data_IF_821194040692
#
_entry.id   IF_821194040692
#
_cell.length_a   1.000
_cell.length_b   1.000
_cell.length_c   1.000
_cell.angle_alpha   90.00
_cell.angle_beta   90.00
_cell.angle_gamma   90.00
#
_symmetry.space_group_name_H-M   'P 1'
#
loop_
_entity.id
_entity.type
_entity.pdbx_description
1 polymer ?
#
# COMPACT_ATOMS: atom_id res chain seq x y z
N UNK A 1 9.28 12.54 -11.88
CA UNK A 1 8.83 11.77 -10.51
C UNK A 1 8.24 10.88 -10.83
N UNK A 2 8.21 10.19 -9.74
CA UNK A 2 7.07 8.59 -9.40
C UNK A 2 7.02 8.63 -7.79
N UNK A 3 5.26 8.42 -8.00
CA UNK A 3 4.39 8.38 -6.80
C UNK A 3 4.06 7.30 -6.96
N UNK A 4 3.78 6.05 -5.69
CA UNK A 4 4.06 5.08 -5.38
C UNK A 4 3.47 4.66 -4.05
N UNK A 5 1.87 4.07 -4.23
CA UNK A 5 0.90 3.87 -2.96
C UNK A 5 1.82 2.51 -2.47
N UNK A 6 1.87 2.94 -1.26
CA UNK A 6 2.20 1.48 -0.33
C UNK A 6 1.02 0.84 0.38
N UNK A 7 0.88 -0.32 0.36
CA UNK A 7 -0.56 -0.97 0.97
C UNK A 7 -0.14 -2.05 1.72
N UNK A 8 -0.74 -2.21 3.11
CA UNK A 8 -0.66 -3.28 4.17
C UNK A 8 -1.97 -3.30 4.34
N UNK A 9 -2.59 -4.69 3.64
CA UNK A 9 -3.90 -5.17 4.04
C UNK A 9 -3.86 -5.96 5.63
N UNK A 10 -4.89 -5.67 6.65
CA UNK A 10 -5.17 -5.29 7.84
C UNK A 10 -6.71 -5.49 8.13
N UNK A 11 -6.78 -6.66 8.77
CA UNK A 11 -8.46 -6.90 8.63
C UNK A 11 -9.04 -6.75 7.20
N UNK A 12 -9.87 -5.89 7.67
CA UNK A 12 -11.03 -4.86 6.24
C UNK A 12 -10.65 -3.94 5.76
N UNK A 13 -9.03 -3.58 6.37
CA UNK A 13 -8.68 -2.23 5.88
C UNK A 13 -7.48 -2.87 4.83
N UNK A 14 -7.45 -1.93 3.85
CA UNK A 14 -6.09 -1.44 3.35
C UNK A 14 -5.80 0.02 3.25
N UNK A 15 -4.89 -0.52 4.11
CA UNK A 15 -4.27 0.93 4.90
C UNK A 15 -3.14 1.67 3.88
N UNK A 16 -3.34 2.63 3.59
CA UNK A 16 -2.10 3.21 2.78
C UNK A 16 -1.68 4.45 2.98
N UNK A 17 -0.30 4.81 2.55
CA UNK A 17 0.77 5.80 2.67
C UNK A 17 1.14 6.14 1.14
N UNK A 18 1.22 7.39 0.85
CA UNK A 18 1.61 7.97 -0.74
C UNK A 18 3.60 8.18 -0.80
N UNK A 19 3.87 8.20 -1.15
CA UNK A 19 5.40 8.38 -1.55
C UNK A 19 5.46 8.77 -2.62
N UNK A 20 6.36 10.27 -2.71
CA UNK A 20 6.43 10.55 -3.92
C UNK A 20 8.15 10.66 -3.82
N UNK A 21 8.77 10.57 -5.47
CA UNK A 21 10.23 11.00 -5.26
C UNK A 21 10.27 11.86 -6.41
N UNK A 22 10.58 12.86 -6.03
CA UNK A 22 11.12 13.84 -7.23
C UNK A 22 12.17 14.45 -6.60
N UNK A 23 13.15 15.05 -7.87
CA UNK A 23 14.20 15.81 -7.83
C UNK A 23 15.45 15.49 -6.84
N UNK A 24 15.55 13.91 -7.18
CA UNK A 24 16.75 13.37 -5.80
C UNK A 24 16.04 13.49 -4.35
N UNK A 25 14.12 13.81 -4.35
CA UNK A 25 13.85 14.01 -2.46
C UNK A 25 12.79 13.18 -2.54
N UNK A 26 12.80 12.13 -1.13
CA UNK A 26 11.66 11.62 -1.28
C UNK A 26 10.27 12.67 0.01
N UNK A 27 9.00 12.51 -0.66
CA UNK A 27 7.97 13.51 0.26
C UNK A 27 6.64 12.56 0.71
N UNK A 28 6.03 12.95 1.31
CA UNK A 28 5.12 12.48 1.32
C UNK A 28 3.82 13.62 1.09
N UNK A 29 3.18 13.35 -0.54
CA UNK A 29 1.94 14.25 -0.69
C UNK A 29 1.07 14.17 0.89
N UNK A 30 0.16 15.21 1.04
CA UNK A 30 -0.69 16.02 2.10
C UNK A 30 -2.16 14.98 1.43
N UNK A 31 -2.16 14.25 2.47
CA UNK A 31 -3.62 13.35 2.34
C UNK A 31 -4.22 12.52 3.56
N UNK A 32 -5.49 13.12 3.79
CA UNK A 32 -6.36 13.23 5.14
C UNK A 32 -6.53 11.62 5.01
N UNK A 33 -6.75 10.67 3.81
CA UNK A 33 -7.16 9.47 3.99
C UNK A 33 -5.93 8.35 4.34
N UNK A 34 -5.86 7.95 5.50
CA UNK A 34 -5.18 6.46 6.12
C UNK A 34 -5.23 4.95 5.34
N UNK A 35 -6.45 4.95 5.20
CA UNK A 35 -7.01 3.64 4.87
C UNK A 35 -8.13 3.54 4.03
N UNK A 36 -8.41 2.70 3.14
CA UNK A 36 -9.68 2.37 2.78
C UNK A 36 -10.21 1.50 2.86
N UNK A 37 -11.57 1.06 3.83
CA UNK A 37 -12.10 0.29 4.00
C UNK A 37 -13.23 -0.75 3.64
N UNK A 38 -13.15 -1.89 3.70
CA UNK A 38 -14.30 -2.49 3.01
C UNK A 38 -15.35 -2.54 3.58
N UNK A 39 -16.85 -2.48 3.45
CA UNK A 39 -17.55 -1.86 4.16
C UNK A 39 -18.22 -3.63 5.10
N UNK A 40 -19.28 -3.53 5.64
CA UNK A 40 -19.37 -4.65 6.74
C UNK A 40 -19.27 -5.85 6.28
N UNK A 41 -19.67 -6.16 4.80
CA UNK A 41 -19.76 -7.38 4.22
C UNK A 41 -19.11 -7.86 3.26
N UNK A 42 -18.69 -8.80 2.55
CA UNK A 42 -17.39 -9.36 1.71
C UNK A 42 -17.96 -9.77 0.66
N UNK A 43 -19.45 -8.91 0.05
CA UNK A 43 -20.51 -9.33 -1.54
C UNK A 43 -19.61 -8.98 -2.64
N UNK A 44 -20.25 -9.35 -3.62
CA UNK A 44 -19.80 -8.71 -4.65
C UNK A 44 -19.83 -7.42 -5.04
N UNK A 45 -20.93 -6.79 -4.80
CA UNK A 45 -21.31 -5.23 -4.72
C UNK A 45 -19.97 -4.46 -3.78
N UNK A 46 -20.07 -5.25 -2.72
CA UNK A 46 -19.34 -4.72 -1.39
C UNK A 46 -17.50 -4.56 -1.94
N UNK A 47 -17.30 -5.86 -2.86
CA UNK A 47 -15.98 -5.45 -3.43
C UNK A 47 -15.62 -4.69 -4.64
N UNK A 48 -16.57 -4.40 -5.61
CA UNK A 48 -16.81 -3.44 -6.30
C UNK A 48 -16.44 -1.96 -5.77
N UNK A 49 -17.66 -1.87 -4.59
CA UNK A 49 -17.51 -0.40 -4.25
C UNK A 49 -16.27 -0.33 -3.64
N UNK A 50 -15.24 -1.17 -2.97
CA UNK A 50 -14.08 -0.68 -2.64
C UNK A 50 -13.36 -0.84 -3.39
N UNK A 51 -12.96 -1.45 -4.58
CA UNK A 51 -12.42 -1.54 -5.99
C UNK A 51 -12.44 0.22 -6.52
N UNK A 52 -13.64 0.75 -6.40
CA UNK A 52 -14.52 1.76 -7.28
C UNK A 52 -13.82 2.92 -6.26
N UNK A 53 -14.00 2.62 -5.19
CA UNK A 53 -13.30 3.62 -4.06
C UNK A 53 -11.84 4.06 -4.08
N UNK A 54 -11.00 2.52 -4.26
CA UNK A 54 -9.82 2.55 -4.22
C UNK A 54 -9.64 3.02 -5.19
N UNK A 55 -9.56 2.67 -6.50
CA UNK A 55 -9.05 3.56 -7.61
C UNK A 55 -9.65 5.02 -7.98
N UNK A 56 -10.57 5.57 -7.64
CA UNK A 56 -10.73 6.60 -7.38
C UNK A 56 -9.80 7.42 -7.14
N UNK A 57 -9.71 7.25 -5.43
CA UNK A 57 -8.45 8.15 -4.49
C UNK A 57 -7.49 7.83 -5.29
N UNK A 58 -6.95 6.50 -5.93
CA UNK A 58 -5.73 6.84 -6.68
C UNK A 58 -5.70 7.82 -7.48
N UNK A 59 -6.78 8.01 -8.81
CA UNK A 59 -6.91 8.71 -9.94
C UNK A 59 -6.76 10.48 -9.31
N UNK A 60 -7.24 10.70 -7.99
CA UNK A 60 -7.28 11.75 -7.39
C UNK A 60 -6.17 12.12 -7.09
N UNK A 61 -5.25 11.37 -6.64
CA UNK A 61 -3.70 11.65 -6.26
C UNK A 61 -2.72 11.25 -7.23
N UNK A 62 -2.99 11.45 -8.71
CA UNK A 62 -2.43 11.09 -9.50
C UNK A 62 -1.55 9.70 -9.58
N UNK A 63 -1.48 8.91 -8.93
CA UNK A 63 -0.91 7.35 -8.60
C UNK A 63 -1.75 6.32 -9.51
N UNK A 64 -0.29 5.36 -10.27
CA UNK A 64 -0.85 4.72 -10.96
C UNK A 64 -0.06 3.39 -11.07
N UNK A 65 0.50 3.63 -9.63
CA UNK A 65 1.42 2.41 -9.29
C UNK A 65 1.60 2.17 -8.00
N UNK A 66 0.95 0.83 -7.29
CA UNK A 66 0.51 0.52 -5.97
C UNK A 66 1.25 -0.79 -5.65
N UNK A 67 2.16 -0.46 -4.71
CA UNK A 67 2.86 -1.90 -4.53
C UNK A 67 2.77 -1.99 -2.92
N UNK A 68 1.67 -3.41 -2.79
CA UNK A 68 1.12 -4.37 -1.88
C UNK A 68 2.00 -5.13 -1.44
N UNK A 69 2.18 -5.16 0.12
CA UNK A 69 2.88 -6.16 0.84
C UNK A 69 1.58 -7.62 0.59
N UNK A 70 2.71 -8.43 0.42
CA UNK A 70 1.98 -10.08 0.51
C UNK A 70 1.82 -10.13 1.13
N UNK A 71 0.67 -11.19 1.71
CA UNK A 71 -0.08 -12.10 2.34
C UNK A 71 0.65 -12.86 2.65
N UNK A 72 1.24 -13.60 3.77
CA UNK A 72 1.68 -15.13 3.61
C UNK A 72 0.35 -16.27 4.05
N UNK A 73 1.03 -16.82 3.22
CA UNK A 73 -0.42 -17.86 2.09
C UNK A 73 -0.66 -19.03 3.41
N UNK A 74 0.55 -19.09 4.31
CA UNK A 74 0.20 -20.18 5.37
C UNK A 74 1.25 -20.12 6.51
N UNK A 75 1.26 -20.98 7.39
CA UNK A 75 1.72 -20.68 8.90
C UNK A 75 1.54 -19.68 9.94
N UNK A 76 1.78 -19.41 11.22
CA UNK A 76 1.37 -18.76 11.93
C UNK A 76 1.05 -17.36 11.63
N UNK A 77 1.60 -16.65 10.84
CA UNK A 77 1.07 -15.35 10.76
C UNK A 77 0.51 -15.31 9.20
N UNK A 78 -0.25 -16.66 8.75
CA UNK A 78 -0.92 -16.15 7.38
C UNK A 78 -2.30 -14.92 7.39
N UNK A 79 -2.22 -14.61 6.07
CA UNK A 79 -3.39 -13.50 6.02
C UNK A 79 -4.56 -14.31 5.70
N UNK A 80 -6.00 -13.23 6.82
CA UNK A 80 -7.31 -13.52 6.87
C UNK A 80 -7.30 -13.77 5.40
N UNK A 81 -8.51 -14.51 5.40
CA UNK A 81 -9.66 -14.48 4.09
C UNK A 81 -9.70 -13.42 3.32
N UNK A 82 -10.67 -12.29 3.83
CA UNK A 82 -10.84 -10.96 3.74
C UNK A 82 -9.88 -10.09 2.92
N UNK A 83 -8.78 -10.22 3.45
CA UNK A 83 -7.44 -9.85 3.24
C UNK A 83 -7.03 -10.24 1.68
N UNK A 84 -7.48 -11.41 1.49
CA UNK A 84 -6.49 -11.86 0.02
C UNK A 84 -7.84 -11.50 -0.85
N UNK A 85 -9.20 -11.36 -0.84
CA UNK A 85 -10.05 -10.79 -1.49
C UNK A 85 -9.57 -9.44 -1.83
N UNK A 86 -9.34 -8.55 -0.61
CA UNK A 86 -8.75 -7.29 -1.13
C UNK A 86 -7.55 -7.15 -2.01
N UNK A 87 -6.97 -7.82 -1.66
CA UNK A 87 -5.36 -8.07 -2.41
C UNK A 87 -5.66 -8.19 -4.22
N UNK A 88 -6.47 -9.50 -3.88
CA UNK A 88 -7.32 -9.23 -5.64
C UNK A 88 -7.73 -8.26 -6.53
N UNK A 89 -8.55 -7.74 -5.45
CA UNK A 89 -9.45 -6.76 -5.70
C UNK A 89 -8.43 -5.16 -6.19
N UNK A 90 -7.74 -5.37 -5.58
CA UNK A 90 -6.93 -3.95 -6.07
C UNK A 90 -6.09 -4.60 -7.26
N UNK A 91 -5.40 -5.69 -7.21
CA UNK A 91 -4.30 -6.12 -8.22
C UNK A 91 -5.40 -6.12 -9.53
N UNK A 92 -6.73 -6.18 -9.42
CA UNK A 92 -7.27 -6.39 -11.22
C UNK A 92 -7.46 -5.06 -11.36
N UNK A 93 -7.55 -4.06 -10.81
CA UNK A 93 -7.96 -2.82 -11.35
C UNK A 93 -7.17 -1.73 -11.90
N UNK A 94 -7.67 -2.06 -13.40
CA UNK A 94 -6.63 -2.65 -14.94
C UNK A 94 -5.58 -0.97 -15.11
N UNK A 95 -6.35 0.31 -14.29
CA UNK A 95 -5.74 1.43 -14.45
C UNK A 95 -4.39 1.76 -13.29
N UNK A 96 -3.84 0.90 -12.79
CA UNK A 96 -3.20 0.62 -12.06
C UNK A 96 -1.84 -0.81 -12.11
N UNK A 97 -0.41 -0.31 -12.33
CA UNK A 97 0.07 -0.98 -12.06
C UNK A 97 0.68 -1.48 -10.77
N UNK A 98 0.48 -2.82 -10.19
CA UNK A 98 0.05 -3.35 -9.17
C UNK A 98 1.36 -4.51 -8.95
N UNK A 99 2.16 -4.00 -8.09
CA UNK A 99 2.98 -5.30 -7.66
C UNK A 99 3.10 -5.78 -6.31
N UNK A 100 3.34 -6.86 -5.99
CA UNK A 100 3.49 -7.27 -4.82
C UNK A 100 4.78 -8.08 -3.90
N UNK A 101 5.20 -7.39 -3.10
CA UNK A 101 6.19 -7.45 -2.33
C UNK A 101 6.43 -8.33 -1.19
N UNK A 102 7.35 -9.21 -1.20
CA UNK A 102 6.91 -10.21 0.08
C UNK A 102 7.59 -9.49 1.31
N UNK A 103 7.28 -9.74 2.42
CA UNK A 103 8.16 -9.28 3.82
C UNK A 103 9.77 -9.60 3.52
N UNK A 104 10.33 -10.45 2.92
CA UNK A 104 11.84 -10.53 2.59
C UNK A 104 12.23 -9.37 2.00
N UNK A 105 11.56 -9.08 0.63
CA UNK A 105 11.74 -8.11 -0.51
C UNK A 105 12.07 -6.62 0.22
N UNK A 106 10.91 -6.69 1.06
CA UNK A 106 10.71 -5.54 2.01
C UNK A 106 12.34 -5.01 2.70
N UNK A 107 12.51 -6.08 3.67
CA UNK A 107 13.58 -5.93 4.88
C UNK A 107 14.97 -6.57 4.39
N UNK A 108 14.96 -6.95 2.45
CA UNK A 108 16.41 -6.93 2.06
C UNK A 108 16.54 -5.43 1.74
N UNK A 109 15.43 -4.50 0.94
CA UNK A 109 15.41 -3.35 0.15
C UNK A 109 15.66 -2.21 1.72
N UNK A 110 15.30 -2.47 2.94
CA UNK A 110 15.85 -1.73 3.88
C UNK A 110 16.85 -1.41 4.83
N UNK A 111 17.57 -2.45 4.43
CA UNK A 111 18.88 -3.05 5.15
C UNK A 111 20.39 -2.25 4.13
N UNK A 112 19.85 -3.10 2.61
CA UNK A 112 20.53 -2.15 1.86
C UNK A 112 20.24 -0.56 1.63
N UNK A 113 19.17 0.09 2.22
CA UNK A 113 19.19 1.21 1.84
C UNK A 113 18.94 2.03 3.17
N UNK A 114 19.19 3.09 3.64
CA UNK A 114 18.91 4.16 4.41
C UNK A 114 17.48 4.96 4.54
N UNK A 115 16.86 4.89 5.18
CA UNK A 115 15.31 5.44 4.93
C UNK A 115 15.94 6.50 4.77
N UNK A 116 15.28 7.69 3.55
CA UNK A 116 15.75 9.38 4.05
C UNK A 116 15.45 10.16 5.44
N UNK A 117 14.18 9.56 5.20
CA UNK A 117 13.37 10.11 6.71
C UNK A 117 13.23 8.98 7.80
N UNK A 118 13.25 9.50 8.93
CA UNK A 118 12.80 8.36 10.23
C UNK A 118 11.35 8.26 9.76
N UNK A 119 10.85 7.41 10.51
CA UNK A 119 9.10 7.11 10.08
C UNK A 119 8.21 8.21 11.18
N UNK A 120 8.94 8.18 12.31
CA UNK A 120 8.31 9.34 13.27
C UNK A 120 8.37 10.62 12.76
N UNK A 121 9.22 11.02 11.76
CA UNK A 121 9.26 12.48 11.64
C UNK A 121 8.47 12.92 10.23
N UNK A 122 7.69 11.79 10.13
CA UNK A 122 6.74 11.70 8.69
C UNK A 122 5.62 12.19 8.78
N UNK A 123 5.04 12.41 10.35
CA UNK A 123 3.65 12.70 10.91
C UNK A 123 2.63 11.75 10.29
N UNK A 124 2.98 10.37 9.63
CA UNK A 124 1.67 9.46 9.62
C UNK A 124 1.47 8.67 11.45
N UNK A 125 0.86 8.25 10.66
CA UNK A 125 -0.16 7.50 12.15
C UNK A 125 0.97 5.70 12.12
N UNK A 126 1.12 5.41 13.32
CA UNK A 126 1.79 4.38 13.93
C UNK A 126 1.70 3.44 12.82
N UNK A 127 0.22 3.06 12.64
CA UNK A 127 -0.67 2.11 12.37
C UNK A 127 -0.22 1.80 10.21
N UNK A 128 0.38 3.06 10.08
CA UNK A 128 0.67 3.22 8.38
C UNK A 128 2.36 3.25 8.26
N UNK A 129 2.86 1.99 9.42
CA UNK A 129 4.56 2.32 8.98
C UNK A 129 4.77 1.30 8.13
N UNK A 130 4.04 0.10 8.38
CA UNK A 130 4.23 -1.38 7.21
C UNK A 130 3.64 -0.38 5.55
N UNK A 131 2.45 0.35 5.39
CA UNK A 131 2.61 0.84 4.26
C UNK A 131 3.59 1.89 3.57
N UNK A 132 3.85 2.77 4.37
CA UNK A 132 5.31 3.63 4.35
C UNK A 132 6.53 2.79 4.01
N UNK A 133 6.93 1.86 4.76
CA UNK A 133 8.04 0.86 4.08
C UNK A 133 8.29 0.10 2.99
N UNK A 134 6.68 -0.18 2.53
CA UNK A 134 6.37 -0.96 1.48
C UNK A 134 6.54 -0.02 0.32
N UNK A 135 5.87 0.89 0.24
CA UNK A 135 6.09 1.99 -0.63
C UNK A 135 7.76 2.22 -0.74
N UNK A 136 8.51 2.84 0.19
CA UNK A 136 9.47 3.46 0.10
C UNK A 136 10.21 1.81 -0.32
N UNK A 137 10.42 0.55 -0.11
CA UNK A 137 10.80 -0.67 -1.02
C UNK A 137 10.71 -0.65 -2.46
N UNK A 138 9.41 -0.28 -2.62
CA UNK A 138 8.77 -0.23 -4.21
C UNK A 138 10.12 0.62 -4.85
N UNK A 139 10.07 2.26 -4.31
CA UNK A 139 10.59 2.76 -5.03
C UNK A 139 12.54 2.52 -5.18
N UNK A 140 12.95 1.84 -4.12
CA UNK A 140 14.34 1.68 -4.13
C UNK A 140 14.72 0.45 -4.91
N UNK A 141 12.90 -0.62 -5.39
CA UNK A 141 13.50 -1.67 -6.14
C UNK A 141 12.91 -1.39 -7.57
N UNK A 142 12.59 -0.21 -7.90
CA UNK A 142 12.17 -0.01 -9.31
C UNK A 142 12.98 0.55 -10.36
#
# INVERSE_FOLDING_TARGET
FMKICGVELSANDAVICFLQFEQQTFNLPDCRVRKVSLPKGHSTDDLRHFQKTFAKLMADYGINKVAIKERALKGKFAGGPIGFKLEATIQLIDTLDVIMLSQKEIKLALSENRLPISFSDTGLKVFQETAFTTAYAAHVLA
#
